data_IF_840560100981
#
_entry.id   IF_840560100981
#
_cell.length_a   1.000
_cell.length_b   1.000
_cell.length_c   1.000
_cell.angle_alpha   90.00
_cell.angle_beta   90.00
_cell.angle_gamma   90.00
#
_symmetry.space_group_name_H-M   'P 1'
#
loop_
_entity.id
_entity.type
_entity.pdbx_description
1 polymer ?
#
# COMPACT_ATOMS: atom_id res chain seq x y z
N UNK A 1 -2.41 8.26 14.58
CA UNK A 1 -2.37 9.77 13.84
C UNK A 1 -2.90 9.25 12.79
N UNK A 2 -4.24 10.00 12.28
CA UNK A 2 -4.81 10.22 11.40
C UNK A 2 -4.60 11.44 10.49
N UNK A 3 -4.68 11.06 8.89
CA UNK A 3 -4.92 11.78 7.59
C UNK A 3 -5.76 11.70 7.65
N UNK A 4 -5.94 13.29 7.46
CA UNK A 4 -7.50 13.73 7.12
C UNK A 4 -7.41 14.25 5.25
N UNK A 5 -8.35 13.82 4.51
CA UNK A 5 -8.40 14.36 3.08
C UNK A 5 -9.98 15.76 3.08
N UNK A 6 -9.12 16.93 2.70
CA UNK A 6 -10.48 17.85 2.45
C UNK A 6 -11.69 16.75 1.80
N UNK A 7 -12.95 17.48 1.92
CA UNK A 7 -14.03 16.89 1.06
C UNK A 7 -13.86 17.62 0.09
N UNK A 8 -13.48 18.95 -0.56
CA UNK A 8 -13.58 19.24 -1.85
C UNK A 8 -12.96 18.75 -2.84
N UNK A 9 -11.45 17.95 -2.32
CA UNK A 9 -10.50 17.15 -2.64
C UNK A 9 -11.09 15.53 -3.51
N UNK A 10 -11.96 15.21 -2.20
CA UNK A 10 -12.52 14.14 -2.34
C UNK A 10 -13.45 14.31 -3.61
N UNK A 11 -14.70 15.08 -3.59
CA UNK A 11 -15.56 15.45 -4.24
C UNK A 11 -14.82 15.83 -6.04
N UNK A 12 -13.76 16.08 -5.95
CA UNK A 12 -13.00 16.36 -7.21
C UNK A 12 -12.55 15.13 -7.88
N UNK A 13 -12.21 14.20 -6.89
CA UNK A 13 -11.83 12.52 -8.03
C UNK A 13 -12.97 11.70 -8.15
N UNK A 14 -12.51 11.45 -9.25
CA UNK A 14 -13.27 10.66 -10.46
C UNK A 14 -13.16 8.88 -9.77
N UNK A 15 -13.75 8.98 -8.81
CA UNK A 15 -13.61 7.54 -7.61
C UNK A 15 -15.61 7.27 -7.10
N UNK A 16 -16.18 6.06 -7.49
CA UNK A 16 -17.55 6.37 -7.05
C UNK A 16 -17.28 6.29 -5.40
N UNK A 17 -17.87 6.94 -5.01
CA UNK A 17 -18.25 6.99 -3.34
C UNK A 17 -18.20 5.77 -2.50
N UNK A 18 -18.61 4.54 -2.66
CA UNK A 18 -18.83 3.35 -2.73
C UNK A 18 -17.59 2.29 -2.71
N UNK A 19 -16.16 2.92 -3.39
CA UNK A 19 -14.89 2.43 -3.20
C UNK A 19 -13.62 3.36 -2.92
N UNK A 20 -14.01 5.06 -2.56
CA UNK A 20 -13.59 5.69 -2.62
C UNK A 20 -12.46 5.24 -1.20
N UNK A 21 -12.53 4.53 0.11
CA UNK A 21 -12.04 4.25 0.97
C UNK A 21 -10.91 3.27 0.70
N UNK A 22 -11.31 2.65 -0.49
CA UNK A 22 -10.34 1.12 -0.35
C UNK A 22 -9.46 1.74 -1.65
N UNK A 23 -9.96 2.83 -2.84
CA UNK A 23 -8.92 2.51 -3.88
C UNK A 23 -8.34 3.52 -3.43
N UNK A 24 -8.18 4.68 -2.57
CA UNK A 24 -7.33 5.63 -1.80
C UNK A 24 -6.59 5.11 -0.71
N UNK A 25 -6.74 3.60 -0.67
CA UNK A 25 -5.98 3.18 0.99
C UNK A 25 -5.30 2.99 -0.16
N UNK A 26 -5.43 1.83 -1.17
CA UNK A 26 -4.98 1.26 -1.96
C UNK A 26 -4.01 1.89 -2.96
N UNK A 27 -4.13 3.24 -3.18
CA UNK A 27 -2.98 4.09 -3.95
C UNK A 27 -2.22 4.71 -3.00
N UNK A 28 -2.50 5.01 -1.75
CA UNK A 28 -1.41 4.86 -0.65
C UNK A 28 -0.48 4.19 -0.49
N UNK A 29 -1.01 2.58 -0.02
CA UNK A 29 -0.25 1.64 0.18
C UNK A 29 0.93 1.75 -1.25
N UNK A 30 0.72 1.72 -2.64
CA UNK A 30 1.26 1.75 -3.82
C UNK A 30 2.31 2.56 -3.73
N UNK A 31 1.74 3.92 -3.28
CA UNK A 31 2.92 4.96 -3.40
C UNK A 31 3.80 4.98 -2.11
N UNK A 32 3.55 4.63 -1.20
CA UNK A 32 4.71 3.94 0.02
C UNK A 32 5.55 3.03 0.43
N UNK A 33 4.92 2.04 -0.71
CA UNK A 33 5.77 0.88 -1.05
C UNK A 33 6.92 1.12 -2.58
N UNK A 34 6.67 1.95 -3.46
CA UNK A 34 7.51 2.63 -4.49
C UNK A 34 8.32 3.41 -3.54
N UNK A 35 8.23 4.47 -2.96
CA UNK A 35 9.06 5.13 -2.33
C UNK A 35 9.98 4.72 -1.45
N UNK A 36 9.97 3.13 -1.65
CA UNK A 36 10.60 2.68 -0.07
C UNK A 36 10.20 3.00 1.25
N UNK A 37 9.25 3.44 1.74
CA UNK A 37 8.74 3.84 3.23
C UNK A 37 8.14 2.86 3.72
N UNK A 38 7.41 2.07 3.02
CA UNK A 38 6.81 1.04 3.81
C UNK A 38 7.12 -0.54 2.88
N UNK A 39 7.56 -1.56 3.64
CA UNK A 39 8.07 -2.98 3.18
C UNK A 39 6.82 -3.25 2.74
N UNK A 40 7.00 -4.51 1.17
CA UNK A 40 5.81 -4.96 0.58
C UNK A 40 4.70 -5.73 1.61
N UNK A 41 5.04 -6.04 2.97
CA UNK A 41 4.45 -6.81 4.06
C UNK A 41 3.40 -5.77 4.74
N UNK A 42 3.94 -4.90 4.92
CA UNK A 42 3.27 -3.32 5.28
C UNK A 42 2.42 -3.02 4.60
N UNK A 43 2.71 -2.39 3.28
CA UNK A 43 1.82 -2.16 2.18
C UNK A 43 1.22 -2.83 1.94
N UNK A 44 0.75 -4.12 1.68
CA UNK A 44 -0.04 -5.03 1.41
C UNK A 44 -1.13 -5.44 2.68
N UNK A 45 -0.57 -5.08 3.92
CA UNK A 45 -1.68 -5.13 4.84
C UNK A 45 -2.13 -4.22 4.92
N UNK A 46 -1.96 -2.94 4.82
CA UNK A 46 -2.76 -2.03 4.74
C UNK A 46 -3.49 -1.68 3.78
N UNK A 47 -3.30 -2.23 2.36
CA UNK A 47 -4.25 -2.21 1.36
C UNK A 47 -5.42 -3.45 1.02
N UNK A 48 -4.88 -3.97 2.28
CA UNK A 48 -6.14 -5.34 2.54
C UNK A 48 -5.99 -6.37 1.39
N UNK A 49 -4.51 -6.48 1.11
CA UNK A 49 -4.87 -7.04 0.22
C UNK A 49 -3.77 -8.72 -0.05
N UNK A 50 -3.96 -9.46 -0.34
CA UNK A 50 -3.19 -10.88 -0.30
C UNK A 50 -1.80 -10.41 -1.24
N UNK A 51 -0.94 -11.29 -1.13
CA UNK A 51 0.44 -11.29 -1.78
C UNK A 51 0.06 -10.96 -2.95
N UNK A 52 -1.05 -11.55 -4.38
CA UNK A 52 -0.71 -12.15 -5.31
C UNK A 52 -1.73 -10.77 -5.87
N UNK A 53 -2.95 -10.68 -5.66
CA UNK A 53 -3.52 -9.41 -5.44
C UNK A 53 -2.52 -8.20 -5.34
N UNK A 54 -1.59 -7.95 -4.67
CA UNK A 54 -0.46 -6.90 -4.31
C UNK A 54 0.22 -7.09 -5.49
N UNK A 55 0.91 -8.23 -6.32
CA UNK A 55 1.64 -8.24 -6.69
C UNK A 55 1.27 -7.81 -8.43
N UNK A 56 0.14 -8.06 -8.70
CA UNK A 56 -1.12 -7.89 -9.55
C UNK A 56 -0.89 -6.62 -10.00
N UNK A 57 -1.06 -5.31 -8.42
CA UNK A 57 -1.36 -4.28 -8.40
C UNK A 57 0.31 -3.46 -8.61
N UNK A 58 1.44 -3.97 -8.47
CA UNK A 58 2.25 -3.20 -9.04
C UNK A 58 3.00 -3.59 -10.43
N UNK A 59 1.84 -4.74 -11.25
CA UNK A 59 2.31 -4.58 -12.53
C UNK A 59 1.68 -3.81 -13.49
N UNK A 60 0.45 -3.65 -12.82
CA UNK A 60 -0.85 -2.98 -13.26
C UNK A 60 -0.36 -1.22 -13.41
N UNK A 61 0.58 -0.95 -12.27
CA UNK A 61 1.23 0.41 -11.94
C UNK A 61 2.67 0.60 -12.90
N UNK A 62 2.88 -0.63 -13.20
CA UNK A 62 4.30 -0.23 -13.56
C UNK A 62 5.28 -0.07 -12.55
N UNK A 63 5.00 -0.48 -11.13
CA UNK A 63 5.98 -0.66 -10.21
C UNK A 63 6.85 -1.79 -10.31
N UNK A 64 8.37 -1.40 -10.32
CA UNK A 64 9.11 -2.48 -10.32
C UNK A 64 9.37 -3.00 -8.52
N UNK A 65 9.32 -4.12 -8.28
CA UNK A 65 9.29 -5.21 -6.97
C UNK A 65 11.16 -4.80 -6.71
N UNK A 66 11.22 -4.40 -5.42
CA UNK A 66 12.23 -4.19 -4.80
C UNK A 66 12.88 -5.73 -4.08
N UNK A 67 13.04 -6.46 -4.89
CA UNK A 67 13.50 -7.48 -4.66
C UNK A 67 14.57 -7.70 -3.78
N UNK A 68 15.60 -6.94 -3.25
CA UNK A 68 16.65 -7.18 -2.37
C UNK A 68 16.12 -6.57 -1.10
N UNK A 69 15.19 -5.65 -1.01
CA UNK A 69 15.28 -4.85 0.22
C UNK A 69 13.81 -5.29 1.36
N UNK A 70 12.64 -6.02 0.47
CA UNK A 70 11.54 -5.98 1.48
C UNK A 70 11.73 -7.54 2.07
N UNK A 71 12.31 -8.57 1.47
CA UNK A 71 12.51 -10.13 2.10
C UNK A 71 13.24 -9.81 3.33
N UNK A 72 14.47 -9.54 3.37
CA UNK A 72 14.96 -8.90 4.51
C UNK A 72 14.39 -8.17 5.84
N UNK A 73 13.80 -7.70 5.20
CA UNK A 73 13.37 -6.66 5.92
C UNK A 73 11.79 -7.08 6.66
N UNK A 74 11.34 -8.14 5.99
CA UNK A 74 10.17 -8.58 6.59
C UNK A 74 10.31 -9.89 7.30
N UNK A 75 11.43 -10.26 7.54
CA UNK A 75 12.13 -11.67 8.73
C UNK A 75 12.83 -10.65 9.85
N UNK A 76 12.80 -9.33 9.28
CA UNK A 76 13.63 -8.30 10.73
C UNK A 76 12.14 -8.06 11.84
N UNK A 77 11.39 -7.27 10.73
CA UNK A 77 10.08 -6.81 11.25
C UNK A 77 9.19 -8.40 12.05
N UNK A 78 8.69 -9.20 11.47
CA UNK A 78 8.38 -10.45 11.69
C UNK A 78 9.31 -11.03 13.40
N UNK A 79 10.41 -10.80 13.40
CA UNK A 79 11.10 -11.34 14.38
C UNK A 79 10.48 -10.56 15.77
N UNK A 80 10.25 -8.92 15.49
CA UNK A 80 10.40 -8.21 16.04
C UNK A 80 9.30 -7.96 16.93
N UNK A 81 8.29 -8.02 15.79
CA UNK A 81 6.82 -7.78 16.49
C UNK A 81 6.11 -9.44 17.41
N UNK A 82 6.28 -10.23 17.02
CA UNK A 82 6.49 -11.57 17.85
C UNK A 82 6.46 -12.13 18.89
N UNK A 83 7.01 -11.02 19.85
CA UNK A 83 7.46 -11.36 21.40
C UNK A 83 6.36 -10.57 22.43
#
# INVERSE_FOLDING_TARGET
MTLTIPDDVIQSLKIPKQRMDIELRQEMAFALYQRGLASMGVARRYAELDKWAFLDGLAKRGIVRHFGEDELSEDIAYARDSQ
#
